data_IF_008977389873
#
_entry.id   IF_008977389873
#
_cell.length_a   1.000
_cell.length_b   1.000
_cell.length_c   1.000
_cell.angle_alpha   90.00
_cell.angle_beta   90.00
_cell.angle_gamma   90.00
#
_symmetry.space_group_name_H-M   'P 1'
#
loop_
_entity.id
_entity.type
_entity.pdbx_description
1 polymer ?
#
# COMPACT_ATOMS: atom_id res chain seq x y z
N UNK A 1 27.76 -2.74 3.18
CA UNK A 1 26.62 -1.82 3.89
C UNK A 1 25.45 -1.69 3.38
N UNK A 2 25.34 -1.53 1.47
CA UNK A 2 24.13 -1.72 0.50
C UNK A 2 23.62 -3.25 0.78
N UNK A 3 24.33 -4.12 1.34
CA UNK A 3 23.56 -5.28 1.02
C UNK A 3 22.68 -5.58 2.04
N UNK A 4 22.83 -5.49 3.68
CA UNK A 4 21.89 -5.00 4.40
C UNK A 4 20.67 -4.34 4.42
N UNK A 5 20.96 -2.96 3.87
CA UNK A 5 19.74 -2.04 3.31
C UNK A 5 18.80 -2.98 2.18
N UNK A 6 19.40 -3.71 1.51
CA UNK A 6 18.79 -4.47 0.43
C UNK A 6 17.87 -5.61 1.08
N UNK A 7 18.80 -6.36 2.08
CA UNK A 7 17.90 -7.17 2.90
C UNK A 7 16.88 -6.58 3.40
N UNK A 8 17.05 -5.41 4.14
CA UNK A 8 16.11 -5.01 5.35
C UNK A 8 14.84 -5.01 4.19
N UNK A 9 14.98 -4.03 2.70
CA UNK A 9 13.72 -3.75 2.10
C UNK A 9 13.04 -4.61 1.58
N UNK A 10 13.99 -5.96 1.18
CA UNK A 10 13.30 -7.38 0.88
C UNK A 10 12.58 -8.06 2.00
N UNK A 11 12.64 -7.68 3.42
CA UNK A 11 12.03 -7.86 4.76
C UNK A 11 10.97 -7.08 4.64
N UNK A 12 10.73 -5.91 4.07
CA UNK A 12 9.71 -5.30 4.31
C UNK A 12 8.52 -5.33 2.70
N UNK A 13 9.01 -6.57 1.87
CA UNK A 13 8.18 -6.56 1.05
C UNK A 13 6.76 -6.44 1.30
N UNK A 14 6.40 -6.68 1.93
CA UNK A 14 4.78 -6.48 2.31
C UNK A 14 4.25 -5.30 2.50
N UNK A 15 5.12 -4.37 3.37
CA UNK A 15 4.94 -3.21 3.04
C UNK A 15 4.86 -2.25 1.69
N UNK A 16 6.07 -2.82 0.52
CA UNK A 16 5.90 -2.58 -0.64
C UNK A 16 4.70 -2.98 -1.32
N UNK A 17 4.63 -4.30 -1.22
CA UNK A 17 3.55 -4.51 -2.01
C UNK A 17 2.16 -3.72 -1.77
N UNK A 18 1.54 -3.55 0.02
CA UNK A 18 0.61 -2.46 0.19
C UNK A 18 0.81 -1.71 -0.73
N UNK A 19 1.71 -0.68 -0.79
CA UNK A 19 1.89 0.95 -1.87
C UNK A 19 2.12 0.42 -2.91
N UNK A 20 2.81 -0.79 -3.54
CA UNK A 20 3.08 -0.56 -5.33
C UNK A 20 1.99 -1.06 -5.47
N UNK A 21 1.08 -1.95 -5.46
CA UNK A 21 0.12 -3.32 -5.72
C UNK A 21 -1.05 -2.87 -5.09
N UNK A 22 -1.10 -2.93 -3.51
CA UNK A 22 -2.46 -2.83 -3.00
C UNK A 22 -3.79 -1.26 -3.21
N UNK A 23 -2.03 -0.24 -3.27
CA UNK A 23 -3.11 1.23 -3.34
C UNK A 23 -3.27 1.44 -4.38
N UNK A 24 -2.53 1.29 -5.70
CA UNK A 24 -3.24 1.77 -7.36
C UNK A 24 -4.38 0.82 -7.14
N UNK A 25 -4.29 -0.51 -7.11
CA UNK A 25 -5.41 -1.23 -7.29
C UNK A 25 -6.91 -0.77 -6.93
N UNK A 26 -5.90 -0.64 -5.66
CA UNK A 26 -7.99 0.44 -4.44
C UNK A 26 -7.90 1.79 -5.05
N UNK A 27 -7.32 2.84 -5.41
CA UNK A 27 -7.22 3.71 -6.03
C UNK A 27 -8.26 3.50 -7.68
N UNK A 28 -7.86 2.39 -8.58
CA UNK A 28 -8.57 2.61 -9.93
C UNK A 28 -9.99 1.59 -9.20
N UNK A 29 -10.20 1.15 -8.67
CA UNK A 29 -11.46 0.47 -7.89
C UNK A 29 -12.06 2.00 -7.55
N UNK A 30 -11.97 2.61 -6.71
CA UNK A 30 -12.36 3.63 -6.37
C UNK A 30 -12.95 4.51 -7.35
N UNK A 31 -12.11 4.78 -8.44
CA UNK A 31 -12.20 5.52 -9.34
C UNK A 31 -13.46 4.94 -10.63
N UNK A 32 -13.24 3.11 -10.27
CA UNK A 32 -14.12 2.62 -11.28
C UNK A 32 -15.84 2.65 -10.95
N UNK A 33 -15.75 3.13 -9.33
CA UNK A 33 -17.10 3.59 -8.76
C UNK A 33 -17.32 4.89 -8.72
N UNK A 34 -16.64 5.67 -9.45
CA UNK A 34 -16.89 7.02 -9.61
C UNK A 34 -16.85 7.78 -8.15
N UNK A 35 -16.39 7.04 -6.75
CA UNK A 35 -16.36 7.65 -5.58
C UNK A 35 -15.68 9.07 -5.57
N UNK A 36 -15.08 9.32 -6.52
CA UNK A 36 -13.81 10.41 -6.27
C UNK A 36 -14.30 11.49 -6.69
N UNK A 37 -15.82 11.62 -6.51
CA UNK A 37 -16.64 13.25 -6.37
C UNK A 37 -17.02 13.01 -4.87
N UNK A 38 -16.95 12.09 -4.17
CA UNK A 38 -17.45 12.43 -2.87
C UNK A 38 -16.38 12.37 -1.72
N UNK A 39 -14.85 12.22 -2.01
CA UNK A 39 -13.71 12.18 -1.49
C UNK A 39 -13.11 13.77 -1.55
N UNK A 40 -13.57 14.12 -2.27
CA UNK A 40 -12.88 16.00 -2.43
C UNK A 40 -11.34 16.17 -2.41
N UNK A 41 -10.57 14.92 -2.30
CA UNK A 41 -9.12 14.65 -1.87
C UNK A 41 -8.85 13.82 -3.00
N UNK A 42 -7.47 14.24 -3.85
CA UNK A 42 -6.79 12.89 -4.63
C UNK A 42 -7.04 11.69 -3.91
N UNK A 43 -7.48 10.82 -5.00
CA UNK A 43 -8.06 9.75 -3.96
C UNK A 43 -6.70 8.82 -4.10
N UNK A 44 -5.61 9.17 -4.30
CA UNK A 44 -4.14 8.03 -3.97
C UNK A 44 -3.87 8.69 -2.97
N UNK A 45 -3.89 9.25 -2.59
CA UNK A 45 -3.32 9.85 -0.84
C UNK A 45 -3.91 8.83 -0.03
N UNK A 46 -5.30 8.92 0.35
CA UNK A 46 -6.08 7.82 1.55
C UNK A 46 -5.45 6.41 0.77
N UNK A 47 -5.59 6.10 -0.20
CA UNK A 47 -5.21 4.80 -0.94
C UNK A 47 -3.85 4.49 -0.66
N UNK A 48 -2.77 5.02 -0.35
CA UNK A 48 -1.30 5.06 -0.21
C UNK A 48 -1.30 4.87 1.18
N UNK A 49 -1.87 6.13 2.30
CA UNK A 49 -2.03 4.94 3.53
C UNK A 49 -2.59 3.79 3.97
N UNK A 50 -3.87 3.80 3.51
CA UNK A 50 -4.39 2.37 3.37
C UNK A 50 -3.36 1.19 2.62
N UNK A 51 -2.82 1.69 1.83
CA UNK A 51 -1.68 0.32 1.31
C UNK A 51 -0.68 0.37 2.44
N UNK A 52 -0.21 1.38 2.85
CA UNK A 52 0.83 0.99 3.86
C UNK A 52 0.63 0.55 5.13
N UNK A 53 -0.49 1.04 5.44
CA UNK A 53 -1.11 0.42 6.94
C UNK A 53 -1.02 -0.74 6.61
N UNK A 54 -2.02 -1.31 5.73
CA UNK A 54 -2.05 -2.89 5.43
C UNK A 54 -0.86 -3.59 5.84
N UNK A 55 0.24 -3.15 5.12
CA UNK A 55 1.73 -3.61 4.30
C UNK A 55 1.78 -3.51 5.41
N UNK A 56 2.10 -2.86 6.69
CA UNK A 56 3.00 -2.70 7.86
C UNK A 56 2.03 -3.40 9.13
N UNK A 57 0.42 -3.51 8.86
CA UNK A 57 -0.39 -5.05 9.93
C UNK A 57 0.15 -6.26 9.03
N UNK A 58 0.25 -6.71 8.02
CA UNK A 58 1.02 -7.59 7.65
C UNK A 58 2.04 -8.39 7.51
N UNK A 59 3.11 -6.90 7.90
CA UNK A 59 4.57 -7.76 7.79
C UNK A 59 4.69 -8.14 9.95
N UNK A 60 3.76 -6.89 10.51
CA UNK A 60 3.81 -7.21 12.34
C UNK A 60 3.51 -8.74 11.96
N UNK A 61 2.21 -9.11 11.51
CA UNK A 61 1.89 -10.40 11.89
C UNK A 61 2.44 -11.81 11.18
N UNK A 62 3.56 -11.26 10.60
CA UNK A 62 4.20 -12.38 9.79
C UNK A 62 3.30 -13.29 8.51
N UNK A 63 1.99 -12.35 8.34
CA UNK A 63 0.78 -13.62 7.48
C UNK A 63 0.31 -12.51 5.69
N UNK A 64 0.52 -12.49 4.92
CA UNK A 64 0.23 -12.18 4.32
C UNK A 64 -1.27 -11.72 3.72
N UNK A 65 -2.06 -12.11 4.74
CA UNK A 65 -3.59 -12.16 5.11
C UNK A 65 -4.23 -11.93 6.02
#
# INVERSE_FOLDING_TARGET
>A
MISRIFLYLVSKGRILFGVFFLAPVLSQLLHYFELYEIMGIPSLLPCLFLGFFWGLYADNREQWF
#
